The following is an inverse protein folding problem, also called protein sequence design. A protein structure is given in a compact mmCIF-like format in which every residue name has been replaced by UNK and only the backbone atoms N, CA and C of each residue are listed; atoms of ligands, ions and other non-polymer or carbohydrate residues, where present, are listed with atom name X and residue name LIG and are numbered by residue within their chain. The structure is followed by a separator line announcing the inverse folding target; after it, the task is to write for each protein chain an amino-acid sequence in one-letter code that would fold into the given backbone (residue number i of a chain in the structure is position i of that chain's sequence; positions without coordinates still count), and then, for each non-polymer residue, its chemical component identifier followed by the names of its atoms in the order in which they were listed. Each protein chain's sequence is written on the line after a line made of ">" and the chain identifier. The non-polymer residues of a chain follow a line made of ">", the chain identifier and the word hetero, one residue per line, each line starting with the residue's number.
data_IF_109065461144
#
_entry.id   IF_109065461144
#
_cell.length_a   1.000
_cell.length_b   1.000
_cell.length_c   1.000
_cell.angle_alpha   90.00
_cell.angle_beta   90.00
_cell.angle_gamma   90.00
#
_symmetry.space_group_name_H-M   'P 1'
#
loop_
_entity.id
_entity.type
_entity.pdbx_description
1 polymer ?
#
# COMPACT_ATOMS: atom_id res chain seq x y z
N UNK A 1 -13.28 4.31 -14.73
CA UNK A 1 -14.30 3.91 -14.14
C UNK A 1 -14.13 2.69 -14.00
N UNK A 2 -13.81 1.81 -13.02
CA UNK A 2 -14.70 0.89 -11.92
C UNK A 2 -15.65 0.58 -12.28
N UNK A 3 -16.11 -0.67 -12.43
CA UNK A 3 -17.28 -0.50 -13.31
C UNK A 3 -18.82 -0.60 -11.60
N UNK A 4 -19.89 0.18 -12.01
CA UNK A 4 -20.80 -0.21 -10.32
C UNK A 4 -21.22 -1.55 -10.46
N UNK A 5 -20.92 -2.14 -11.57
CA UNK A 5 -20.94 -3.83 -11.17
C UNK A 5 -20.37 -4.64 -10.59
N UNK A 6 -18.94 -3.87 -10.13
CA UNK A 6 -18.39 -5.06 -9.29
C UNK A 6 -19.16 -5.33 -8.22
N UNK A 7 -18.50 -7.09 -7.66
CA UNK A 7 -18.48 -7.21 -6.58
C UNK A 7 -17.59 -6.75 -5.56
N UNK A 8 -17.34 -7.22 -4.28
CA UNK A 8 -17.09 -6.80 -3.38
C UNK A 8 -15.35 -6.27 -3.32
N UNK A 9 -14.96 -5.01 -2.83
CA UNK A 9 -14.03 -4.41 -2.49
C UNK A 9 -12.94 -5.47 -1.79
N UNK A 10 -11.99 -6.08 -2.03
CA UNK A 10 -11.06 -6.63 -1.06
C UNK A 10 -9.75 -5.30 -0.93
N UNK A 11 -9.73 -4.70 0.01
CA UNK A 11 -9.02 -3.87 -0.06
C UNK A 11 -8.69 -3.18 1.54
N UNK A 12 -7.64 -2.25 1.99
CA UNK A 12 -7.20 -2.10 3.12
C UNK A 12 -7.82 -0.49 2.82
N UNK A 13 -8.54 -0.60 4.14
CA UNK A 13 -9.13 0.71 4.35
C UNK A 13 -8.15 1.39 5.72
N UNK A 14 -8.03 2.66 5.39
CA UNK A 14 -7.23 3.50 6.53
C UNK A 14 -8.36 3.47 7.99
N UNK A 15 -8.33 3.13 8.73
CA UNK A 15 -9.42 3.27 9.93
C UNK A 15 -8.54 4.35 11.04
N UNK A 16 -7.25 5.04 10.47
CA UNK A 16 -6.97 5.60 11.35
C UNK A 16 -5.79 6.52 10.47
N UNK A 17 -5.81 8.30 10.81
CA UNK A 17 -4.48 8.79 10.24
C UNK A 17 -3.40 8.35 9.86
N UNK A 18 -2.71 7.22 11.22
CA UNK A 18 -1.45 6.68 11.35
C UNK A 18 -1.57 5.79 11.04
N UNK A 19 -2.11 4.44 10.62
CA UNK A 19 -2.03 3.75 10.81
C UNK A 19 -2.79 2.81 10.13
N UNK A 20 -2.52 1.59 9.09
CA UNK A 20 -2.86 0.91 8.05
C UNK A 20 -2.74 -0.53 8.26
N UNK A 21 -3.18 -1.05 9.38
CA UNK A 21 -3.23 -2.67 9.66
C UNK A 21 -4.73 -2.98 9.49
N UNK A 22 -5.26 -1.96 9.55
CA UNK A 22 -7.36 -2.21 10.03
C UNK A 22 -7.54 -2.71 8.58
N UNK A 23 -7.62 -4.16 7.94
CA UNK A 23 -8.22 -4.81 6.76
C UNK A 23 -9.36 -4.76 6.45
N UNK A 24 -10.18 -4.19 5.71
CA UNK A 24 -11.39 -3.99 5.26
C UNK A 24 -11.68 -5.26 4.10
N UNK A 25 -11.41 -6.73 4.06
CA UNK A 25 -12.16 -7.56 2.79
C UNK A 25 -13.78 -7.39 3.29
N UNK A 26 -13.97 -8.28 1.93
CA UNK A 26 -15.16 -8.41 1.29
C UNK A 26 -16.15 -7.34 1.50
N UNK A 27 -15.59 -6.04 1.60
CA UNK A 27 -16.34 -4.35 1.29
C UNK A 27 -17.36 -4.78 0.46
N UNK A 28 -18.69 -4.62 -0.01
CA UNK A 28 -19.37 -3.78 -1.20
C UNK A 28 -18.80 -2.67 -1.49
N UNK A 29 -18.59 -2.50 -3.01
CA UNK A 29 -18.52 -1.19 -3.85
C UNK A 29 -18.73 -0.14 -2.98
N UNK A 30 -19.97 0.35 -2.38
CA UNK A 30 -20.39 1.59 -1.98
C UNK A 30 -19.78 1.59 -0.40
N UNK A 31 -19.02 0.96 -0.02
CA UNK A 31 -19.00 0.94 1.36
C UNK A 31 -17.90 2.24 2.07
N UNK A 32 -18.28 2.40 2.92
CA UNK A 32 -17.61 4.08 3.04
C UNK A 32 -16.16 3.65 4.12
N UNK A 33 -14.81 4.06 3.81
CA UNK A 33 -13.98 4.03 4.33
C UNK A 33 -13.57 4.29 6.02
N UNK A 34 -14.60 5.06 6.31
CA UNK A 34 -14.87 5.20 7.89
C UNK A 34 -14.63 6.54 8.32
N UNK A 35 -13.42 7.10 7.89
CA UNK A 35 -12.88 8.26 8.10
C UNK A 35 -13.05 9.13 6.84
N UNK A 36 -13.56 9.07 5.76
CA UNK A 36 -13.39 9.56 4.27
C UNK A 36 -12.32 9.79 3.56
N UNK A 37 -11.39 9.10 3.78
CA UNK A 37 -10.06 8.65 3.50
C UNK A 37 -9.87 7.87 1.86
N UNK A 38 -10.82 6.98 2.17
CA UNK A 38 -11.09 5.97 0.94
C UNK A 38 -10.25 4.46 1.42
N UNK A 39 -9.94 3.85 0.19
CA UNK A 39 -8.96 2.88 0.70
C UNK A 39 -7.32 2.99 -0.05
N UNK A 40 -6.22 2.73 0.52
CA UNK A 40 -4.88 2.60 0.33
C UNK A 40 -4.53 1.77 -1.09
N UNK A 41 -3.76 2.09 -1.53
CA UNK A 41 -2.83 0.94 -2.75
C UNK A 41 -2.14 -0.25 -1.89
N UNK A 42 -1.85 -0.98 -2.47
CA UNK A 42 -2.86 -1.83 -3.55
C UNK A 42 -4.66 -2.53 -3.50
N UNK A 43 -5.42 -1.85 -4.03
CA UNK A 43 -6.68 -2.04 -3.82
C UNK A 43 -7.36 -3.31 -5.15
N UNK A 44 -7.70 -4.67 -4.31
CA UNK A 44 -8.15 -5.62 -5.12
C UNK A 44 -9.58 -5.59 -5.53
N UNK A 45 -10.06 -5.72 -6.60
CA UNK A 45 -11.26 -5.99 -6.54
C UNK A 45 -12.08 -7.24 -7.03
N UNK A 46 -13.01 -7.88 -6.50
CA UNK A 46 -13.78 -8.64 -7.65
C UNK A 46 -14.76 -8.60 -8.44
N UNK A 47 -14.68 -8.69 -9.79
CA UNK A 47 -15.74 -8.39 -10.47
C UNK A 47 -16.18 -9.73 -10.92
N UNK A 48 -17.95 -9.69 -11.00
CA UNK A 48 -18.72 -10.60 -11.45
C UNK A 48 -18.00 -12.03 -10.34
N UNK A 49 -18.27 -13.18 -11.74
CA UNK A 49 -17.95 -14.26 -10.65
C UNK A 49 -16.48 -14.69 -10.90
N UNK A 50 -15.67 -14.39 -11.69
CA UNK A 50 -14.57 -15.07 -11.85
C UNK A 50 -13.45 -13.41 -12.53
N UNK A 51 -13.60 -12.39 -12.59
CA UNK A 51 -12.75 -11.15 -13.24
C UNK A 51 -12.30 -10.70 -11.83
N UNK A 52 -11.27 -10.27 -11.56
CA UNK A 52 -10.19 -10.04 -10.55
C UNK A 52 -9.45 -8.33 -10.98
N UNK A 53 -9.20 -7.18 -10.44
CA UNK A 53 -8.80 -6.38 -10.63
C UNK A 53 -7.36 -5.50 -9.82
N UNK A 54 -6.80 -5.64 -9.74
CA UNK A 54 -5.81 -4.54 -9.30
C UNK A 54 -5.09 -3.23 -9.56
N UNK A 55 -5.45 -2.63 -8.38
CA UNK A 55 -4.94 -1.26 -8.55
C UNK A 55 -4.40 -0.76 -7.91
N UNK A 56 -3.00 -0.05 -8.16
CA UNK A 56 -2.32 -0.05 -7.41
C UNK A 56 -1.46 1.32 -7.95
N UNK A 57 -0.30 2.19 -7.56
CA UNK A 57 0.73 3.32 -8.13
C UNK A 57 1.98 2.49 -7.69
N UNK A 58 2.95 3.07 -8.46
CA UNK A 58 4.22 2.83 -8.37
C UNK A 58 4.95 4.48 -8.90
N UNK A 59 6.05 4.28 -8.46
CA UNK A 59 7.12 5.45 -8.86
C UNK A 59 6.91 6.78 -8.32
N UNK A 60 6.57 6.51 -6.80
CA UNK A 60 6.43 8.11 -5.73
C UNK A 60 7.35 8.47 -5.81
N UNK A 61 7.57 9.77 -5.21
CA UNK A 61 9.10 10.30 -5.19
C UNK A 61 8.63 11.15 -4.03
N UNK A 62 9.69 11.54 -3.44
CA UNK A 62 9.92 12.34 -1.62
C UNK A 62 8.98 13.70 -2.03
N UNK A 63 8.84 14.39 -3.33
CA UNK A 63 7.98 15.52 -3.53
C UNK A 63 6.52 15.49 -4.23
N UNK A 64 6.06 13.81 -4.10
CA UNK A 64 5.26 13.34 -4.00
C UNK A 64 4.65 12.51 -3.26
N UNK A 65 3.73 12.90 -2.40
CA UNK A 65 3.10 12.22 -1.77
C UNK A 65 2.45 10.48 -2.36
N UNK A 66 2.40 9.85 -1.44
CA UNK A 66 1.59 8.79 -1.92
C UNK A 66 -0.03 8.99 -2.17
N UNK A 67 -0.27 8.07 -2.98
CA UNK A 67 -2.04 8.44 -3.36
C UNK A 67 -2.56 7.50 -3.03
N UNK A 68 -3.80 7.35 -2.93
CA UNK A 68 -5.26 6.14 -3.06
C UNK A 68 -6.44 6.54 -3.17
N UNK A 69 -7.27 5.49 -3.22
CA UNK A 69 -8.37 5.90 -3.85
C UNK A 69 -9.68 6.12 -2.74
N UNK A 70 -10.36 7.19 -3.37
CA UNK A 70 -11.18 7.96 -2.67
C UNK A 70 -12.31 6.95 -2.14
N UNK A 71 -13.57 7.19 -1.09
CA UNK A 71 -14.52 6.50 -1.33
C UNK A 71 -15.18 6.54 -2.76
N UNK A 72 -16.46 5.79 -2.57
CA UNK A 72 -17.06 5.63 -4.14
C UNK A 72 -18.12 6.71 -3.94
N UNK A 73 -18.20 7.27 -4.84
CA UNK A 73 -19.50 8.30 -5.41
C UNK A 73 -19.81 7.52 -6.74
N UNK A 74 -21.19 7.29 -6.77
CA UNK A 74 -22.15 7.07 -7.46
C UNK A 74 -21.88 7.78 -8.95
N UNK A 75 -21.92 8.69 -9.02
CA UNK A 75 -21.69 9.71 -10.19
C UNK A 75 -20.33 9.94 -10.32
N UNK A 76 -19.37 9.63 -9.56
CA UNK A 76 -17.31 9.77 -10.48
C UNK A 76 -16.61 8.32 -10.55
N UNK A 77 -17.36 7.77 -9.45
CA UNK A 77 -17.02 6.31 -9.67
C UNK A 77 -15.69 6.01 -7.87
N UNK A 78 -14.73 5.36 -8.30
CA UNK A 78 -13.22 6.03 -7.47
C UNK A 78 -12.59 6.62 -8.28
N UNK A 79 -12.05 7.60 -7.49
CA UNK A 79 -11.13 8.63 -7.95
C UNK A 79 -9.76 8.40 -7.05
N UNK A 80 -8.77 8.92 -7.66
CA UNK A 80 -7.28 9.37 -7.12
C UNK A 80 -7.37 10.05 -5.93
N UNK A 81 -7.08 10.18 -5.03
CA UNK A 81 -7.31 11.12 -3.97
C UNK A 81 -5.45 10.93 -3.01
N UNK A 82 -5.65 12.26 -2.58
CA UNK A 82 -4.28 12.75 -1.73
C UNK A 82 -4.25 12.62 -0.72
N UNK A 83 -3.38 12.62 0.53
CA UNK A 83 -3.26 12.09 1.86
C UNK A 83 -4.05 13.45 2.35
N UNK A 84 -5.25 13.35 3.71
CA UNK A 84 -5.61 14.43 4.34
C UNK A 84 -4.79 14.68 5.35
N UNK A 85 -4.93 16.05 5.64
CA UNK A 85 -3.90 16.88 6.78
C UNK A 85 -4.12 16.10 8.06
N UNK A 86 -4.96 15.42 8.22
CA UNK A 86 -4.88 14.39 9.87
C UNK A 86 -4.06 13.13 9.18
N UNK A 87 -3.43 12.47 8.13
CA UNK A 87 -3.05 11.59 7.93
C UNK A 87 -1.40 11.33 8.33
N UNK A 88 -0.85 10.75 8.71
CA UNK A 88 0.38 10.58 9.00
C UNK A 88 0.90 11.18 10.34
N UNK A 89 -0.33 11.94 11.50
CA UNK A 89 0.04 12.75 12.40
C UNK A 89 -0.21 14.26 11.68
N UNK A 90 -0.71 14.41 10.48
CA UNK A 90 -0.69 16.06 9.94
C UNK A 90 1.20 15.88 9.90
N UNK A 91 1.90 15.23 9.40
CA UNK A 91 3.26 15.23 8.99
C UNK A 91 3.59 14.55 7.68
N UNK A 92 3.72 15.80 6.44
CA UNK A 92 4.11 15.59 5.16
C UNK A 92 2.97 15.96 4.43
N UNK A 93 3.20 16.24 3.10
CA UNK A 93 2.41 17.34 2.16
C UNK A 93 1.00 16.33 1.82
N UNK A 94 -0.26 17.15 1.62
CA UNK A 94 -1.42 17.05 1.36
C UNK A 94 -1.33 17.02 -0.19
N UNK A 95 -0.86 17.59 -0.88
CA UNK A 95 -0.55 17.71 -2.24
C UNK A 95 0.76 17.19 -3.06
N UNK A 96 0.34 16.56 -4.17
CA UNK A 96 2.04 16.13 -5.58
C UNK A 96 2.36 18.05 -5.39
N UNK A 97 3.90 17.86 -5.44
CA UNK A 97 4.30 19.32 -6.59
C UNK A 97 5.87 18.66 -7.56
N UNK A 98 5.53 19.33 -8.23
CA UNK A 98 6.80 18.95 -9.41
C UNK A 98 6.99 20.01 -9.76
N UNK A 99 8.13 20.07 -10.52
CA UNK A 99 8.70 21.07 -11.58
C UNK A 99 8.35 20.82 -13.17
N UNK A 100 7.34 21.93 -13.63
CA UNK A 100 6.90 21.45 -15.60
C UNK A 100 8.06 21.94 -16.33
N UNK A 101 8.26 20.99 -17.23
CA UNK A 101 7.67 19.89 -17.64
C UNK A 101 8.12 18.96 -16.60
N UNK A 102 6.98 17.76 -16.14
CA UNK A 102 7.20 16.58 -15.18
C UNK A 102 5.81 15.68 -15.10
N UNK A 103 6.31 14.28 -14.95
CA UNK A 103 5.15 13.19 -14.58
C UNK A 103 4.68 12.92 -13.28
N UNK A 104 3.55 12.75 -12.68
CA UNK A 104 3.17 11.84 -11.85
C UNK A 104 3.13 10.11 -12.22
N UNK A 105 3.27 10.16 -10.89
CA UNK A 105 3.90 8.30 -10.18
C UNK A 105 2.48 7.56 -11.62
N UNK A 106 2.94 6.65 -12.11
CA UNK A 106 1.99 5.37 -12.67
C UNK A 106 0.87 4.98 -11.76
N UNK A 107 -0.11 4.95 -12.07
CA UNK A 107 -1.24 4.29 -11.61
C UNK A 107 -1.50 3.20 -12.67
N UNK A 108 -1.37 2.08 -12.06
CA UNK A 108 -1.56 0.59 -12.50
C UNK A 108 -2.27 -0.36 -12.38
N UNK A 109 -3.15 -0.93 -13.18
CA UNK A 109 -4.44 -1.21 -13.02
C UNK A 109 -4.17 -3.10 -14.12
N UNK A 110 -4.18 -4.39 -13.28
CA UNK A 110 -4.15 -5.20 -13.90
C UNK A 110 -5.38 -5.84 -13.64
N UNK A 111 -5.38 -7.08 -14.49
CA UNK A 111 -6.77 -7.61 -14.64
C UNK A 111 -6.46 -9.06 -14.81
N UNK A 112 -7.27 -9.86 -14.25
CA UNK A 112 -7.04 -11.60 -14.46
C UNK A 112 -8.79 -12.08 -14.26
N UNK A 113 -8.78 -13.41 -14.94
CA UNK A 113 -9.86 -14.41 -14.33
C UNK A 113 -9.44 -15.39 -13.31
N UNK A 114 -8.11 -14.96 -12.68
CA UNK A 114 -8.11 -15.63 -11.36
C UNK A 114 -6.85 -14.72 -10.91
N UNK A 115 -6.30 -15.12 -9.18
CA UNK A 115 -5.63 -14.14 -8.61
C UNK A 115 -3.96 -14.11 -9.28
N UNK A 116 -3.91 -15.23 -10.18
CA UNK A 116 -2.48 -15.47 -10.62
C UNK A 116 -1.57 -13.98 -11.44
N UNK A 117 -2.28 -13.42 -12.51
CA UNK A 117 -2.14 -12.32 -12.87
C UNK A 117 -1.28 -11.27 -12.39
N UNK A 118 -2.18 -11.55 -11.06
CA UNK A 118 -2.10 -10.52 -10.32
C UNK A 118 -1.18 -10.25 -9.06
N UNK A 119 -0.78 -11.59 -8.59
CA UNK A 119 0.30 -11.93 -7.80
C UNK A 119 0.94 -12.03 -8.56
N UNK A 120 1.48 -12.57 -9.73
CA UNK A 120 3.00 -12.47 -10.52
C UNK A 120 3.13 -11.06 -11.15
N UNK A 121 2.36 -10.35 -11.76
CA UNK A 121 2.53 -8.78 -12.13
C UNK A 121 3.91 -8.45 -11.92
N UNK A 122 4.68 -7.83 -12.56
CA UNK A 122 5.90 -6.79 -12.96
C UNK A 122 6.09 -6.03 -13.21
N UNK A 123 4.44 -5.46 -13.73
CA UNK A 123 4.49 -3.85 -14.12
C UNK A 123 4.74 -2.45 -13.38
N UNK A 124 4.55 -3.02 -11.73
CA UNK A 124 5.55 -1.64 -11.07
C UNK A 124 6.65 -1.64 -10.97
N UNK A 125 7.52 -2.86 -11.76
CA UNK A 125 8.93 -2.86 -11.67
C UNK A 125 9.15 -2.51 -13.31
N UNK A 126 8.00 -2.84 -14.23
CA UNK A 126 8.50 -2.51 -15.58
C UNK A 126 8.74 -1.32 -16.06
N UNK A 127 7.80 -0.78 -15.55
CA UNK A 127 7.63 0.86 -15.66
C UNK A 127 8.34 1.94 -15.13
N UNK A 128 9.20 1.67 -14.08
CA UNK A 128 10.12 2.30 -13.09
C UNK A 128 11.19 2.06 -12.88
N UNK A 129 12.36 3.08 -13.25
CA UNK A 129 13.93 2.41 -13.51
C UNK A 129 14.03 2.74 -11.97
N UNK A 130 15.15 1.64 -11.53
CA UNK A 130 15.59 1.49 -10.09
C UNK A 130 16.18 2.81 -9.98
N UNK A 131 16.26 3.32 -9.41
CA UNK A 131 17.32 4.55 -8.66
C UNK A 131 18.54 4.70 -8.33
N UNK A 132 18.28 3.37 -7.35
CA UNK A 132 19.81 2.92 -6.83
C UNK A 132 19.76 1.50 -6.73
N UNK A 133 21.10 0.66 -7.13
CA UNK A 133 21.47 -0.52 -7.21
C UNK A 133 22.42 -0.76 -5.36
N UNK A 134 22.06 -1.27 -4.96
CA UNK A 134 22.68 -1.92 -3.54
C UNK A 134 24.22 -1.95 -3.83
N UNK A 135 25.07 -1.46 -3.13
CA UNK A 135 26.37 -0.97 -3.33
C UNK A 135 27.06 -2.98 -2.76
N UNK A 136 26.28 -3.49 -1.96
CA UNK A 136 26.92 -5.29 -1.51
C UNK A 136 25.30 -6.03 -2.21
N UNK A 137 25.55 -7.07 -1.98
CA UNK A 137 25.12 -8.40 -2.18
C UNK A 137 24.20 -8.51 -1.04
N UNK A 138 23.24 -8.70 -0.31
CA UNK A 138 22.87 -9.10 0.99
C UNK A 138 22.28 -10.66 0.50
N UNK A 139 22.47 -11.02 1.94
CA UNK A 139 22.03 -12.58 2.09
C UNK A 139 20.61 -12.51 2.51
N UNK A 140 20.14 -13.52 2.10
CA UNK A 140 19.02 -14.00 2.68
C UNK A 140 18.66 -15.02 3.73
N UNK A 141 17.93 -14.77 4.79
CA UNK A 141 18.16 -15.43 5.77
C UNK A 141 16.63 -15.65 6.81
N UNK A 142 17.68 -16.08 8.17
CA UNK A 142 16.02 -15.64 9.11
C UNK A 142 16.41 -14.24 10.29
N UNK A 143 15.50 -13.67 10.76
CA UNK A 143 15.88 -12.09 11.79
C UNK A 143 15.17 -12.75 12.77
N UNK A 144 15.47 -12.39 14.12
CA UNK A 144 14.62 -12.39 14.76
C UNK A 144 14.09 -10.90 15.19
N UNK A 145 12.81 -11.01 15.42
CA UNK A 145 11.73 -9.41 15.53
C UNK A 145 11.75 -9.49 17.08
N UNK A 146 11.87 -8.61 17.88
CA UNK A 146 11.84 -8.25 19.07
C UNK A 146 10.05 -7.58 19.78
N UNK A 147 9.96 -6.62 19.00
CA UNK A 147 8.50 -5.77 18.63
C UNK A 147 7.35 -7.08 18.94
N UNK A 148 7.31 -8.43 18.19
CA UNK A 148 6.26 -9.24 18.40
C UNK A 148 6.34 -9.38 19.52
N UNK A 149 7.50 -9.69 20.73
CA UNK A 149 6.80 -10.04 21.95
C UNK A 149 7.36 -8.58 22.82
N UNK A 150 7.39 -7.79 23.00
CA UNK A 150 8.40 -6.72 24.09
C UNK A 150 7.50 -5.79 23.61
N UNK A 151 6.88 -5.52 22.27
CA UNK A 151 6.19 -4.09 21.46
C UNK A 151 7.63 -3.19 21.56
N UNK A 152 7.34 -1.85 21.27
CA UNK A 152 7.95 -0.94 21.25
C UNK A 152 9.20 -0.37 22.75
N UNK A 153 8.53 -1.62 23.69
CA UNK A 153 9.47 -1.68 24.68
C UNK A 153 10.67 -1.71 24.77
N UNK A 154 11.16 -2.81 23.52
CA UNK A 154 12.43 -3.79 23.11
C UNK A 154 13.27 -3.09 22.17
N UNK A 155 13.12 -1.68 21.54
CA UNK A 155 13.80 -0.55 21.20
C UNK A 155 15.01 0.06 22.20
N UNK A 156 16.08 -0.73 22.42
CA UNK A 156 17.25 -0.46 23.35
C UNK A 156 18.18 -1.58 23.34
N UNK A 157 19.66 -1.13 23.38
CA UNK A 157 20.90 -1.74 23.44
C UNK A 157 20.17 -3.10 23.70
N UNK A 158 20.13 -3.01 24.85
CA UNK A 158 19.85 -4.64 26.14
C UNK A 158 18.96 -5.69 25.58
N UNK A 159 18.02 -5.25 25.36
CA UNK A 159 17.03 -5.62 24.49
C UNK A 159 17.19 -6.45 23.26
N UNK A 160 17.48 -5.68 22.00
CA UNK A 160 18.04 -5.75 20.81
C UNK A 160 19.39 -7.27 20.83
N UNK A 161 20.01 -7.13 21.82
CA UNK A 161 21.43 -7.96 21.92
C UNK A 161 20.93 -9.40 22.30
N UNK A 162 20.03 -9.67 23.46
CA UNK A 162 19.21 -10.90 23.43
C UNK A 162 18.72 -11.49 22.71
N UNK A 163 17.66 -10.69 21.65
CA UNK A 163 17.13 -11.47 20.26
C UNK A 163 18.19 -11.58 19.27
N UNK A 164 19.46 -10.56 19.18
CA UNK A 164 21.29 -10.87 18.10
C UNK A 164 21.54 -12.32 18.63
N UNK A 165 21.95 -12.90 19.99
CA UNK A 165 22.39 -13.62 20.52
C UNK A 165 21.72 -15.16 20.66
N UNK A 166 20.17 -14.57 20.59
CA UNK A 166 19.55 -15.43 20.12
C UNK A 166 19.36 -16.49 18.64
N UNK A 167 19.50 -14.98 17.71
CA UNK A 167 19.20 -15.80 16.36
C UNK A 167 20.78 -16.12 16.09
N UNK A 168 21.52 -15.67 16.61
CA UNK A 168 23.02 -16.37 16.21
C UNK A 168 23.38 -18.03 16.59
N UNK A 169 22.19 -17.70 17.82
CA UNK A 169 22.40 -19.68 18.22
C UNK A 169 21.35 -20.56 17.40
N UNK A 170 20.56 -20.04 16.59
CA UNK A 170 19.07 -20.62 15.77
C UNK A 170 20.12 -21.03 14.13
N UNK A 171 21.16 -20.37 13.79
CA UNK A 171 21.79 -20.58 12.90
C UNK A 171 21.13 -19.80 11.48
#
# INVERSE_FOLDING_TARGET
>A
YLCPQSDPLIGFARTKPSYEEDYKVDQPLTAKSGYGHGYTFPCLFKVGGDGWVLVSETGTHGNYPGCHISDYDAAKGYQVAFPMEKEADGIGSTSGTFILPGSTPWRTITVGSDLKPLVETTIPYDVVEPRYEASQKYGVGKYAWSWLIWQDGSCNYNDQKQFIDLAATMG
#
